data_IF_806758276492
#
_entry.id   IF_806758276492
#
_cell.length_a   1.000
_cell.length_b   1.000
_cell.length_c   1.000
_cell.angle_alpha   90.00
_cell.angle_beta   90.00
_cell.angle_gamma   90.00
#
_symmetry.space_group_name_H-M   'P 1'
#
loop_
_entity.id
_entity.type
_entity.pdbx_description
1 polymer ?
#
# COMPACT_ATOMS: atom_id res chain seq x y z
N UNK A 1 -66.36 6.85 6.67
CA UNK A 1 -65.18 6.96 6.37
C UNK A 1 -64.85 5.23 6.12
N UNK A 2 -64.53 4.69 5.03
CA UNK A 2 -64.10 3.33 4.50
C UNK A 2 -64.84 2.58 3.71
N UNK A 3 -64.70 1.92 2.94
CA UNK A 3 -64.38 1.22 2.00
C UNK A 3 -64.26 1.48 0.12
N UNK A 4 -63.64 2.24 0.20
CA UNK A 4 -62.79 2.46 -1.32
C UNK A 4 -61.70 1.38 -1.53
N UNK A 5 -61.04 0.78 -0.86
CA UNK A 5 -59.78 0.09 -0.80
C UNK A 5 -60.05 -1.67 -1.07
N UNK A 6 -61.02 -2.35 -1.04
CA UNK A 6 -61.46 -3.37 -1.02
C UNK A 6 -61.42 -3.86 -2.60
N UNK A 7 -61.94 -3.41 -3.82
CA UNK A 7 -62.37 -4.30 -4.60
C UNK A 7 -61.24 -4.33 -5.92
N UNK A 8 -60.10 -3.69 -5.16
CA UNK A 8 -58.65 -3.96 -6.72
C UNK A 8 -58.51 -5.37 -6.31
N UNK A 9 -58.64 -6.12 -5.68
CA UNK A 9 -57.83 -7.32 -4.56
C UNK A 9 -58.74 -8.58 -5.20
N UNK A 10 -60.27 -8.44 -5.46
CA UNK A 10 -60.89 -9.55 -5.98
C UNK A 10 -61.17 -9.97 -7.30
N UNK A 11 -60.48 -9.13 -8.14
CA UNK A 11 -60.24 -9.49 -10.07
C UNK A 11 -59.09 -9.74 -9.71
N UNK A 12 -58.02 -10.67 -9.30
CA UNK A 12 -56.86 -11.44 -9.02
C UNK A 12 -57.49 -12.51 -8.79
N UNK A 13 -57.95 -12.98 -7.53
CA UNK A 13 -57.61 -14.29 -7.01
C UNK A 13 -58.79 -15.01 -7.98
N UNK A 14 -59.63 -14.29 -8.72
CA UNK A 14 -60.57 -15.59 -9.87
C UNK A 14 -60.35 -15.79 -10.99
N UNK A 15 -59.06 -15.10 -11.55
CA UNK A 15 -58.28 -15.42 -12.60
C UNK A 15 -56.93 -16.59 -12.28
N UNK A 16 -56.75 -16.72 -11.39
CA UNK A 16 -55.73 -17.75 -11.00
C UNK A 16 -56.46 -19.24 -10.34
N UNK A 17 -58.12 -18.74 -9.15
CA UNK A 17 -58.50 -19.73 -8.96
C UNK A 17 -58.77 -21.36 -9.62
N UNK A 18 -59.00 -20.44 -11.41
CA UNK A 18 -59.60 -21.25 -12.61
C UNK A 18 -58.18 -22.34 -12.62
N UNK A 19 -56.91 -22.00 -12.30
CA UNK A 19 -55.72 -23.21 -12.77
C UNK A 19 -55.99 -24.18 -11.66
N UNK A 20 -55.38 -25.31 -12.65
CA UNK A 20 -55.61 -26.55 -11.68
C UNK A 20 -54.18 -26.30 -10.66
N UNK A 21 -54.42 -26.89 -9.41
CA UNK A 21 -53.58 -27.42 -8.56
C UNK A 21 -52.25 -27.55 -8.90
N UNK A 22 -52.14 -28.36 -9.64
CA UNK A 22 -50.63 -28.61 -10.55
C UNK A 22 -49.97 -27.41 -11.32
N UNK A 23 -50.50 -26.71 -11.90
CA UNK A 23 -50.39 -25.53 -12.58
C UNK A 23 -49.46 -24.33 -11.51
N UNK A 24 -50.71 -24.11 -10.55
CA UNK A 24 -50.51 -23.17 -9.71
C UNK A 24 -48.59 -23.86 -8.24
N UNK A 25 -48.66 -25.12 -8.36
CA UNK A 25 -47.35 -25.57 -7.57
C UNK A 25 -46.19 -25.08 -8.48
N UNK A 26 -46.61 -26.02 -10.23
CA UNK A 26 -45.59 -25.77 -10.74
C UNK A 26 -44.84 -24.41 -11.19
N UNK A 27 -45.97 -23.40 -11.49
CA UNK A 27 -45.55 -21.83 -11.16
C UNK A 27 -44.68 -21.24 -10.03
N UNK A 28 -44.99 -21.85 -8.56
CA UNK A 28 -44.07 -21.42 -7.53
C UNK A 28 -43.22 -22.00 -7.58
N UNK A 29 -42.86 -23.25 -7.86
CA UNK A 29 -41.87 -24.20 -8.02
C UNK A 29 -40.49 -23.41 -8.87
N UNK A 30 -41.16 -23.29 -10.33
CA UNK A 30 -40.44 -22.26 -11.24
C UNK A 30 -39.72 -21.14 -10.50
N UNK A 31 -40.70 -20.32 -10.13
CA UNK A 31 -40.53 -18.86 -9.24
C UNK A 31 -39.51 -19.03 -8.06
N UNK A 32 -39.23 -20.04 -7.39
CA UNK A 32 -38.16 -20.24 -6.62
C UNK A 32 -37.26 -21.11 -7.04
N UNK A 33 -37.18 -21.44 -8.59
CA UNK A 33 -35.76 -21.78 -9.13
C UNK A 33 -34.94 -20.76 -9.82
N UNK A 34 -35.95 -19.88 -10.26
CA UNK A 34 -35.57 -18.53 -10.75
C UNK A 34 -34.84 -17.97 -10.15
N UNK A 35 -35.27 -17.84 -9.20
CA UNK A 35 -34.82 -16.80 -7.53
C UNK A 35 -33.46 -17.44 -7.43
N UNK A 36 -33.51 -18.76 -7.43
CA UNK A 36 -32.54 -19.45 -7.22
C UNK A 36 -31.33 -19.25 -8.09
N UNK A 37 -31.10 -19.51 -9.51
CA UNK A 37 -30.43 -18.81 -10.40
C UNK A 37 -30.13 -17.96 -10.13
N UNK A 38 -30.91 -16.64 -10.15
CA UNK A 38 -30.40 -14.93 -10.02
C UNK A 38 -29.67 -15.07 -8.99
N UNK A 39 -30.11 -15.74 -7.80
CA UNK A 39 -28.69 -15.41 -6.64
C UNK A 39 -27.17 -16.50 -6.63
N UNK A 40 -27.32 -17.73 -7.55
CA UNK A 40 -26.50 -18.19 -7.74
C UNK A 40 -25.68 -17.11 -9.07
N UNK A 41 -26.33 -16.77 -9.96
CA UNK A 41 -25.48 -16.41 -11.07
C UNK A 41 -24.83 -14.69 -9.98
N UNK A 42 -25.63 -14.13 -9.44
CA UNK A 42 -25.21 -13.35 -8.22
C UNK A 42 -23.93 -13.47 -7.46
N UNK A 43 -24.17 -14.59 -6.92
CA UNK A 43 -22.82 -15.10 -6.14
C UNK A 43 -21.70 -15.24 -6.92
N UNK A 44 -22.02 -15.86 -7.94
CA UNK A 44 -20.89 -16.40 -9.51
C UNK A 44 -19.96 -14.62 -9.31
N UNK A 45 -20.82 -13.61 -9.82
CA UNK A 45 -20.32 -12.58 -10.59
C UNK A 45 -19.38 -11.96 -9.50
N UNK A 46 -20.09 -11.89 -7.99
CA UNK A 46 -19.18 -11.43 -6.67
C UNK A 46 -17.99 -12.43 -6.91
N UNK A 47 -18.02 -13.64 -6.27
CA UNK A 47 -16.94 -14.29 -6.55
C UNK A 47 -16.23 -14.08 -7.27
N UNK A 48 -16.26 -13.53 -8.93
CA UNK A 48 -15.14 -13.62 -9.89
C UNK A 48 -14.35 -12.47 -9.65
N UNK A 49 -15.27 -11.13 -9.05
CA UNK A 49 -14.85 -10.43 -9.20
C UNK A 49 -13.78 -10.11 -7.49
N UNK A 50 -13.97 -10.87 -6.60
CA UNK A 50 -12.97 -11.19 -5.35
C UNK A 50 -11.94 -11.81 -6.26
N UNK A 51 -11.98 -12.87 -6.92
CA UNK A 51 -10.78 -13.29 -6.94
C UNK A 51 -10.36 -12.64 -8.50
N UNK A 52 -10.47 -12.05 -9.04
CA UNK A 52 -9.32 -10.59 -9.95
C UNK A 52 -8.77 -9.76 -8.49
N UNK A 53 -9.07 -9.15 -7.67
CA UNK A 53 -8.84 -8.30 -6.68
C UNK A 53 -7.56 -9.00 -5.91
N UNK A 54 -8.39 -10.10 -5.93
CA UNK A 54 -7.14 -11.59 -4.75
C UNK A 54 -6.02 -11.94 -5.69
N UNK A 55 -5.64 -11.84 -7.13
CA UNK A 55 -5.10 -12.34 -7.96
C UNK A 55 -3.58 -10.80 -8.03
N UNK A 56 -4.31 -9.80 -8.00
CA UNK A 56 -3.43 -8.21 -8.09
C UNK A 56 -3.32 -7.95 -7.00
N UNK A 57 -3.65 -8.23 -5.60
CA UNK A 57 -3.01 -7.82 -4.31
C UNK A 57 -2.03 -9.08 -4.60
N UNK A 58 -2.40 -10.18 -4.88
CA UNK A 58 -0.61 -11.32 -4.39
C UNK A 58 0.28 -11.29 -5.03
N UNK A 59 -0.02 -10.56 -6.68
CA UNK A 59 0.58 -10.86 -7.80
C UNK A 59 1.59 -9.58 -7.89
N UNK A 60 1.07 -8.47 -7.24
CA UNK A 60 1.87 -7.08 -7.74
C UNK A 60 1.87 -6.63 -6.12
N UNK A 61 0.95 -6.69 -5.33
CA UNK A 61 0.77 -5.39 -3.91
C UNK A 61 1.83 -5.77 -2.84
N UNK A 62 2.01 -7.54 -2.41
CA UNK A 62 2.68 -8.04 -1.41
C UNK A 62 4.18 -8.01 -1.84
N UNK A 63 4.66 -8.21 -3.56
CA UNK A 63 6.02 -8.02 -3.63
C UNK A 63 6.41 -6.97 -3.37
N UNK A 64 5.47 -5.59 -4.09
CA UNK A 64 5.67 -3.87 -3.99
C UNK A 64 6.41 -3.78 -2.03
N UNK A 65 4.91 -4.06 -1.39
CA UNK A 65 5.08 -4.19 0.16
C UNK A 65 6.66 -4.68 0.55
N UNK A 66 7.03 -6.07 0.39
CA UNK A 66 8.27 -6.61 0.64
C UNK A 66 9.48 -5.61 0.37
N UNK A 67 9.45 -5.05 -1.17
CA UNK A 67 10.53 -4.13 -1.61
C UNK A 67 9.94 -2.70 -0.64
N UNK A 68 9.21 -2.13 -0.80
CA UNK A 68 9.39 -0.83 0.07
C UNK A 68 9.74 -1.49 1.56
N UNK A 69 9.62 -2.19 2.50
CA UNK A 69 10.35 -2.90 3.75
C UNK A 69 11.83 -2.84 3.36
N UNK A 70 12.28 -3.27 2.62
CA UNK A 70 13.56 -3.83 2.10
C UNK A 70 14.19 -2.32 1.76
N UNK A 71 13.42 -1.50 1.51
CA UNK A 71 14.52 0.15 1.65
C UNK A 71 13.99 0.65 2.79
N UNK A 72 12.98 0.62 3.63
CA UNK A 72 13.07 1.20 4.69
C UNK A 72 14.22 0.71 5.78
N UNK A 73 14.19 -0.60 5.65
CA UNK A 73 15.55 -1.85 6.34
C UNK A 73 17.05 -1.25 5.37
N UNK A 74 17.42 -0.69 4.60
CA UNK A 74 18.74 -0.40 3.89
C UNK A 74 18.58 0.92 4.27
N UNK A 75 17.53 2.11 4.32
CA UNK A 75 17.31 3.14 4.83
C UNK A 75 18.15 3.12 6.02
N UNK A 76 17.58 2.36 6.96
CA UNK A 76 18.12 2.90 8.87
C UNK A 76 19.71 2.19 8.97
N UNK A 77 19.98 1.14 7.89
CA UNK A 77 21.19 0.85 8.12
C UNK A 77 22.09 1.89 7.76
N UNK A 78 21.87 2.43 6.25
CA UNK A 78 22.60 4.14 6.24
C UNK A 78 22.45 4.65 7.57
N UNK A 79 21.55 4.84 7.77
CA UNK A 79 21.34 5.59 9.36
C UNK A 79 22.38 5.56 10.18
N UNK A 80 22.44 4.05 10.89
CA UNK A 80 22.80 3.71 11.12
C UNK A 80 24.91 3.90 10.98
N UNK A 81 25.15 3.83 9.96
CA UNK A 81 26.50 4.09 9.83
C UNK A 81 26.75 5.33 9.33
N UNK A 82 25.56 6.13 9.08
CA UNK A 82 26.07 7.86 9.28
C UNK A 82 26.48 7.97 10.59
N UNK A 83 25.30 7.56 11.50
CA UNK A 83 25.85 8.03 13.03
C UNK A 83 27.03 7.10 13.37
N UNK A 84 27.69 6.20 13.17
CA UNK A 84 28.90 5.77 13.85
C UNK A 84 29.93 6.17 12.81
N UNK A 85 29.68 6.84 11.76
CA UNK A 85 30.54 7.83 11.17
C UNK A 85 31.22 9.11 11.85
N UNK A 86 30.47 9.87 12.64
CA UNK A 86 30.21 10.54 13.47
C UNK A 86 31.26 10.28 15.07
N UNK A 87 31.16 8.89 15.01
CA UNK A 87 32.01 8.56 16.13
C UNK A 87 33.22 7.53 16.15
N UNK A 88 33.64 7.44 14.68
CA UNK A 88 34.65 6.51 14.50
C UNK A 88 35.91 7.24 14.63
N UNK A 89 37.00 6.13 14.72
CA UNK A 89 38.24 6.18 15.93
C UNK A 89 38.89 6.79 14.84
N UNK A 90 38.94 6.37 13.79
CA UNK A 90 39.97 6.89 12.85
C UNK A 90 39.33 7.05 11.07
N UNK A 91 40.35 7.34 10.09
CA UNK A 91 40.20 7.52 8.65
C UNK A 91 39.65 6.04 8.20
N UNK A 92 39.98 4.73 8.77
CA UNK A 92 40.21 3.58 8.23
C UNK A 92 38.11 3.45 8.36
N UNK A 93 38.16 3.64 9.75
CA UNK A 93 36.84 3.44 10.10
C UNK A 93 35.78 4.70 9.22
N UNK A 94 36.06 5.52 9.36
CA UNK A 94 35.11 6.39 8.42
C UNK A 94 34.88 6.03 6.67
N UNK A 95 36.55 5.54 6.17
CA UNK A 95 36.06 4.72 4.58
C UNK A 95 35.12 3.72 4.66
N UNK A 96 35.60 2.52 5.91
CA UNK A 96 34.96 1.25 6.11
C UNK A 96 33.03 2.03 6.10
N UNK A 97 32.64 2.92 7.15
CA UNK A 97 31.02 3.32 7.30
C UNK A 97 30.86 3.74 5.68
N UNK A 98 31.56 4.68 5.13
CA UNK A 98 30.89 5.29 3.81
C UNK A 98 30.51 4.22 2.22
N UNK A 99 32.05 3.43 2.48
CA UNK A 99 31.29 1.84 1.53
C UNK A 99 30.02 1.59 2.16
N UNK A 100 29.61 1.24 3.29
CA UNK A 100 28.39 0.58 3.91
C UNK A 100 27.33 1.70 3.36
N UNK A 101 27.69 2.55 3.50
CA UNK A 101 26.54 4.20 3.29
C UNK A 101 26.57 3.68 1.81
N UNK A 102 27.60 3.16 0.99
CA UNK A 102 27.54 3.50 -0.29
C UNK A 102 26.25 2.30 -0.99
N UNK A 103 26.76 1.08 -0.40
CA UNK A 103 26.23 -0.04 -0.24
C UNK A 103 24.84 -0.17 -0.14
N UNK A 104 24.20 0.22 1.34
CA UNK A 104 22.93 0.56 1.48
C UNK A 104 22.42 1.10 0.94
N UNK A 105 22.46 2.47 0.59
CA UNK A 105 21.94 3.27 -0.27
C UNK A 105 21.83 2.51 -1.90
N UNK A 106 22.81 2.21 -2.12
CA UNK A 106 22.39 1.01 -3.38
C UNK A 106 20.88 0.23 -3.42
N UNK A 107 20.81 -0.85 -2.29
CA UNK A 107 20.15 -1.27 -1.95
C UNK A 107 18.48 -0.82 -1.80
N UNK A 108 18.73 0.23 -1.20
CA UNK A 108 17.31 1.03 -1.25
C UNK A 108 16.69 1.28 -2.22
N UNK A 109 17.34 2.18 -2.99
CA UNK A 109 17.24 2.91 -4.59
C UNK A 109 17.02 1.40 -4.84
N UNK A 110 16.81 0.65 -5.66
CA UNK A 110 16.85 -1.00 -6.05
C UNK A 110 16.05 -1.15 -5.62
N UNK A 111 15.05 -1.18 -4.30
CA UNK A 111 14.16 -1.28 -3.71
C UNK A 111 13.26 -0.58 -3.74
N UNK A 112 13.08 0.43 -3.50
CA UNK A 112 12.51 1.97 -3.66
C UNK A 112 11.95 1.13 -5.59
N UNK A 113 12.83 1.52 -6.50
CA UNK A 113 12.66 1.70 -8.22
C UNK A 113 11.48 -0.04 -8.43
N UNK A 114 12.07 -1.01 -7.70
CA UNK A 114 11.21 -2.11 -7.95
C UNK A 114 9.57 -2.00 -7.49
N UNK A 115 9.69 -1.43 -6.00
CA UNK A 115 8.28 -1.23 -5.94
C UNK A 115 7.41 -0.62 -7.06
N UNK A 116 7.88 0.47 -7.53
CA UNK A 116 7.19 1.33 -8.51
C UNK A 116 6.81 1.10 -9.53
N UNK A 117 7.84 -0.02 -10.32
CA UNK A 117 7.52 -1.11 -11.01
C UNK A 117 6.12 -1.86 -11.07
N UNK A 118 5.82 -2.22 -10.09
CA UNK A 118 4.43 -3.36 -9.62
C UNK A 118 3.20 -2.68 -9.05
N UNK A 119 3.53 -0.98 -8.51
CA UNK A 119 2.50 -0.49 -7.97
C UNK A 119 1.37 0.67 -9.18
N UNK A 120 0.02 0.81 -8.87
CA UNK A 120 -0.82 1.64 -9.79
C UNK A 120 -0.60 2.60 -9.94
N UNK A 121 -0.16 3.04 -11.41
CA UNK A 121 0.60 4.69 -11.46
C UNK A 121 -0.98 5.72 -10.74
N UNK A 122 -0.70 6.71 -9.74
CA UNK A 122 -1.84 7.70 -8.94
C UNK A 122 -1.65 8.21 -8.11
N UNK A 123 -2.52 8.11 -6.93
CA UNK A 123 -1.40 8.89 -5.90
C UNK A 123 0.27 8.00 -5.32
N UNK A 124 0.06 6.64 -5.62
CA UNK A 124 1.17 6.41 -5.36
C UNK A 124 2.40 6.86 -6.15
N UNK A 125 2.21 7.76 -7.03
CA UNK A 125 3.38 8.76 -8.03
C UNK A 125 3.26 9.74 -7.41
N UNK A 126 2.30 10.75 -6.42
CA UNK A 126 2.83 11.41 -6.04
C UNK A 126 3.80 11.20 -4.59
N UNK A 127 2.87 10.28 -3.97
CA UNK A 127 4.14 9.35 -2.93
C UNK A 127 5.68 9.03 -2.92
N UNK A 128 5.69 9.00 -4.12
CA UNK A 128 6.77 8.58 -4.53
C UNK A 128 7.74 9.66 -4.49
N UNK A 129 7.08 10.54 -5.69
CA UNK A 129 7.92 11.75 -5.88
C UNK A 129 8.17 12.69 -4.26
N UNK A 130 7.36 12.69 -3.57
CA UNK A 130 7.23 13.31 -2.15
C UNK A 130 8.75 12.54 -1.67
N UNK A 131 8.67 10.86 -1.45
CA UNK A 131 9.89 10.45 -0.75
C UNK A 131 11.10 10.53 -1.55
N UNK A 132 11.25 10.81 -2.75
CA UNK A 132 12.37 11.12 -3.18
C UNK A 132 13.38 12.46 -3.05
N UNK A 133 12.31 13.34 -2.81
CA UNK A 133 12.29 14.76 -2.29
C UNK A 133 13.29 15.03 -1.15
N UNK A 134 12.22 14.01 -0.45
CA UNK A 134 13.04 13.77 1.02
C UNK A 134 14.20 13.48 1.77
N UNK A 135 13.99 11.97 0.87
CA UNK A 135 15.34 11.13 0.90
C UNK A 135 16.50 12.41 -0.11
N UNK A 136 16.29 12.60 -1.22
CA UNK A 136 17.42 13.77 -1.45
C UNK A 136 17.91 14.59 -0.34
N UNK A 137 16.73 15.68 0.61
CA UNK A 137 17.22 16.51 1.50
C UNK A 137 18.39 15.48 2.47
N UNK A 138 17.43 14.52 3.42
CA UNK A 138 18.37 13.56 3.61
C UNK A 138 19.68 13.08 3.73
N UNK A 139 19.73 12.75 2.15
CA UNK A 139 21.20 12.35 1.54
C UNK A 139 22.06 13.81 1.89
N UNK A 140 21.75 14.91 1.23
CA UNK A 140 22.26 15.85 1.26
C UNK A 140 22.72 16.60 2.67
N UNK A 141 22.22 15.97 3.75
CA UNK A 141 22.53 16.39 5.26
C UNK A 141 23.31 15.65 5.39
N UNK A 142 23.19 14.46 5.44
CA UNK A 142 24.65 12.48 5.41
C UNK A 142 25.71 13.35 4.70
N UNK A 143 25.67 13.82 3.87
CA UNK A 143 26.95 13.95 3.02
C UNK A 143 27.44 15.08 3.69
N UNK A 144 26.81 15.92 4.33
CA UNK A 144 27.99 17.45 4.60
C UNK A 144 27.99 16.49 6.86
N UNK A 145 27.39 15.84 6.98
CA UNK A 145 28.11 14.95 8.32
C UNK A 145 29.29 14.59 7.87
N UNK A 146 29.75 13.54 6.62
CA UNK A 146 30.53 12.82 6.28
C UNK A 146 31.85 14.26 6.20
N UNK A 147 31.05 15.24 5.48
CA UNK A 147 32.05 15.99 4.93
C UNK A 147 33.15 16.69 6.31
N UNK A 148 32.21 17.07 7.04
CA UNK A 148 32.31 17.49 8.72
C UNK A 148 33.67 16.48 9.40
N UNK A 149 33.19 15.27 9.33
CA UNK A 149 33.73 14.06 9.94
C UNK A 149 35.17 13.85 9.39
N UNK A 150 35.21 14.19 7.97
CA UNK A 150 36.52 13.72 7.72
C UNK A 150 37.56 15.03 7.44
N UNK A 151 37.00 16.30 8.26
CA UNK A 151 37.76 17.20 8.26
C UNK A 151 38.14 17.38 9.70
N UNK A 152 38.10 17.01 10.10
CA UNK A 152 37.98 16.53 11.90
C UNK A 152 37.35 17.41 13.02
N UNK A 153 36.29 17.40 11.67
CA UNK A 153 35.10 18.27 13.04
C UNK A 153 34.00 17.42 13.48
N UNK A 154 33.90 16.39 13.62
CA UNK A 154 33.30 15.86 14.49
C UNK A 154 32.01 15.43 15.56
N UNK A 155 31.72 16.86 16.37
CA UNK A 155 31.51 17.78 17.00
C UNK A 155 30.24 18.15 16.00
N UNK A 156 30.86 19.29 15.35
CA UNK A 156 29.91 19.46 14.79
C UNK A 156 29.24 18.58 13.32
N UNK A 157 29.85 17.59 13.16
CA UNK A 157 29.53 16.61 11.99
C UNK A 157 28.38 15.97 12.92
N UNK A 158 28.61 15.28 14.25
CA UNK A 158 27.49 15.01 15.00
C UNK A 158 26.29 15.58 15.26
N UNK A 159 26.67 16.99 15.71
CA UNK A 159 25.10 17.72 15.76
C UNK A 159 24.30 18.16 15.02
N UNK A 160 25.01 18.05 13.74
CA UNK A 160 24.28 18.32 12.24
C UNK A 160 23.59 16.74 12.21
N UNK A 161 24.03 15.55 12.42
CA UNK A 161 23.44 14.47 12.48
C UNK A 161 22.43 14.11 13.10
N UNK A 162 22.55 14.72 14.80
CA UNK A 162 21.61 14.91 15.50
C UNK A 162 20.48 15.61 15.46
N UNK A 163 20.72 16.54 14.84
CA UNK A 163 19.07 17.89 14.76
C UNK A 163 18.78 17.79 13.77
N UNK A 164 18.93 18.09 12.51
CA UNK A 164 18.75 18.11 10.72
C UNK A 164 18.79 16.57 10.34
N UNK A 165 20.24 16.41 10.58
CA UNK A 165 19.83 14.75 9.96
C UNK A 165 18.84 13.44 10.52
N UNK A 166 18.73 13.51 12.01
CA UNK A 166 17.51 13.05 12.46
C UNK A 166 16.15 13.33 11.99
N UNK A 167 15.77 14.82 11.77
CA UNK A 167 14.83 14.92 11.34
C UNK A 167 14.34 14.60 10.21
N UNK A 168 15.35 15.21 9.00
CA UNK A 168 15.19 14.62 7.65
C UNK A 168 14.82 12.95 7.62
N UNK A 169 15.46 12.44 7.92
CA UNK A 169 15.37 10.97 8.09
C UNK A 169 14.71 10.32 8.64
N UNK A 170 13.64 11.50 9.84
CA UNK A 170 12.41 10.59 9.92
C UNK A 170 11.20 11.17 8.92
N UNK A 171 11.14 12.37 8.81
CA UNK A 171 10.39 12.67 7.37
C UNK A 171 10.69 11.74 6.10
N UNK A 172 11.47 11.25 5.27
CA UNK A 172 11.81 10.48 4.73
C UNK A 172 11.48 9.12 4.94
N UNK A 173 11.53 8.46 6.00
CA UNK A 173 10.93 7.45 6.38
C UNK A 173 9.74 7.27 6.59
N UNK A 174 8.80 8.73 7.12
CA UNK A 174 7.43 8.68 7.32
C UNK A 174 6.97 8.25 5.67
N UNK A 175 7.25 9.35 4.69
CA UNK A 175 7.25 9.69 3.54
C UNK A 175 6.93 7.83 2.83
N UNK A 176 8.11 7.08 2.94
CA UNK A 176 7.83 5.41 2.98
C UNK A 176 6.74 4.95 3.11
N UNK A 177 6.23 5.36 4.84
CA UNK A 177 5.62 4.12 5.74
C UNK A 177 4.20 4.86 5.30
N UNK A 178 3.82 5.70 4.48
CA UNK A 178 2.72 6.15 3.79
C UNK A 178 2.53 5.70 2.28
N UNK A 179 3.66 6.16 1.64
CA UNK A 179 3.38 4.80 0.23
C UNK A 179 3.89 3.41 0.49
N UNK A 180 3.73 2.85 1.37
CA UNK A 180 3.50 1.25 2.26
C UNK A 180 2.27 1.35 2.37
N UNK A 181 1.70 2.01 3.09
CA UNK A 181 0.22 2.05 3.51
C UNK A 181 -0.81 2.29 2.82
N UNK A 182 -0.31 2.98 1.23
CA UNK A 182 -0.93 3.47 -0.09
C UNK A 182 -1.81 2.36 -0.45
N UNK A 183 -0.49 2.01 -0.92
CA UNK A 183 -0.27 0.37 -1.11
C UNK A 183 -1.37 -0.55 -0.97
N UNK A 184 -1.37 -0.84 0.51
CA UNK A 184 -2.50 -1.38 1.29
C UNK A 184 -3.98 -0.75 0.94
N UNK A 185 -4.20 0.48 1.19
CA UNK A 185 -5.57 0.53 1.09
C UNK A 185 -6.24 0.70 -0.64
N UNK A 186 -5.07 0.31 -2.13
CA UNK A 186 -5.74 0.20 -3.39
C UNK A 186 -5.50 -0.82 -3.59
N UNK A 187 -5.52 -1.99 -2.67
CA UNK A 187 -5.91 -3.51 -3.01
C UNK A 187 -6.85 -4.09 -2.75
#
# INVERSE_FOLDING_TARGET
>A
MGSFAGRWLGRFTSRVAAWSTATKLALAFGWLILLAVVLGAGSLYSLGRVHGASGELAARWLPGAGHLAAARGAMLEYREFEVKHTTAADAGYMDEYEEKMKATLQVAQQALAASSALLPPGEHQELHGKLDGLLKTYLATAAKVVALDKSGKQEDGKEISEGAGKSNFDDAVMALDKLAKAGFAAG
#
